data_IF_850905529358
#
_entry.id   IF_850905529358
#
_cell.length_a   1.000
_cell.length_b   1.000
_cell.length_c   1.000
_cell.angle_alpha   90.00
_cell.angle_beta   90.00
_cell.angle_gamma   90.00
#
_symmetry.space_group_name_H-M   'P 1'
#
loop_
_entity.id
_entity.type
_entity.pdbx_description
1 polymer ?
#
# COMPACT_ATOMS: atom_id res chain seq x y z
N UNK A 1 -14.91 76.70 -33.90
CA UNK A 1 -14.64 77.19 -32.89
C UNK A 1 -15.61 76.81 -31.97
N UNK A 2 -15.54 75.05 -31.74
CA UNK A 2 -15.74 74.20 -30.80
C UNK A 2 -17.50 74.07 -30.27
N UNK A 3 -18.00 72.62 -31.73
CA UNK A 3 -18.73 72.09 -31.61
C UNK A 3 -18.74 70.76 -30.82
N UNK A 4 -17.49 70.85 -30.30
CA UNK A 4 -16.89 69.50 -28.94
C UNK A 4 -17.49 69.78 -27.73
N UNK A 5 -18.06 71.15 -26.87
CA UNK A 5 -18.22 71.06 -26.07
C UNK A 5 -20.10 71.00 -25.24
N UNK A 6 -21.11 70.88 -26.22
CA UNK A 6 -22.13 70.45 -26.08
C UNK A 6 -22.61 69.47 -25.93
N UNK A 7 -22.08 68.16 -25.36
CA UNK A 7 -22.60 66.95 -25.39
C UNK A 7 -22.46 66.26 -24.18
N UNK A 8 -22.17 67.29 -23.04
CA UNK A 8 -22.42 67.21 -21.59
C UNK A 8 -23.18 67.73 -20.50
N UNK A 9 -24.19 68.34 -21.10
CA UNK A 9 -25.10 69.40 -20.30
C UNK A 9 -27.08 69.17 -20.47
N UNK A 10 -26.83 67.78 -20.71
CA UNK A 10 -28.63 66.95 -20.83
C UNK A 10 -28.97 65.92 -20.13
N UNK A 11 -28.07 65.34 -19.01
CA UNK A 11 -28.71 64.40 -18.15
C UNK A 11 -29.92 65.01 -17.34
N UNK A 12 -30.87 64.08 -17.61
CA UNK A 12 -32.25 64.82 -16.68
C UNK A 12 -32.03 64.11 -15.48
N UNK A 13 -32.58 64.92 -14.67
CA UNK A 13 -31.96 64.09 -13.13
C UNK A 13 -32.38 62.90 -12.90
N UNK A 14 -33.54 62.52 -13.59
CA UNK A 14 -33.66 60.67 -13.97
C UNK A 14 -32.48 59.94 -14.08
N UNK A 15 -31.92 60.43 -15.29
CA UNK A 15 -30.80 59.84 -15.87
C UNK A 15 -29.46 59.86 -14.93
N UNK A 16 -29.81 60.14 -14.05
CA UNK A 16 -28.31 60.72 -12.78
C UNK A 16 -28.46 59.65 -11.40
N UNK A 17 -30.07 59.59 -12.20
CA UNK A 17 -30.45 59.10 -10.55
C UNK A 17 -30.07 57.25 -10.48
N UNK A 18 -30.95 57.15 -11.76
CA UNK A 18 -30.66 55.86 -12.45
C UNK A 18 -29.16 55.03 -12.38
N UNK A 19 -28.27 56.19 -12.93
CA UNK A 19 -26.70 55.95 -12.86
C UNK A 19 -26.05 55.25 -11.77
N UNK A 20 -26.97 56.16 -10.68
CA UNK A 20 -27.10 55.58 -9.45
C UNK A 20 -26.89 54.56 -9.06
N UNK A 21 -28.37 54.38 -8.92
CA UNK A 21 -28.53 53.15 -8.87
C UNK A 21 -27.89 51.83 -9.65
N UNK A 22 -27.65 52.20 -10.74
CA UNK A 22 -26.98 51.04 -11.13
C UNK A 22 -25.69 50.66 -10.81
N UNK A 23 -24.97 51.98 -10.61
CA UNK A 23 -23.28 52.07 -9.72
C UNK A 23 -23.40 51.60 -8.11
N UNK A 24 -24.61 51.04 -7.52
CA UNK A 24 -24.85 51.14 -6.41
C UNK A 24 -25.21 49.42 -6.36
N UNK A 25 -25.64 48.64 -7.48
CA UNK A 25 -25.92 47.58 -7.72
C UNK A 25 -24.79 46.86 -8.11
N UNK A 26 -24.27 47.34 -9.03
CA UNK A 26 -22.69 47.15 -9.49
C UNK A 26 -21.77 46.92 -8.05
N UNK A 27 -21.62 47.66 -7.46
CA UNK A 27 -20.50 47.74 -6.04
C UNK A 27 -21.38 46.43 -5.50
N UNK A 28 -22.39 46.60 -4.83
CA UNK A 28 -23.08 45.62 -4.24
C UNK A 28 -22.68 44.14 -4.59
N UNK A 29 -23.50 43.84 -5.92
CA UNK A 29 -22.96 42.88 -6.43
C UNK A 29 -21.23 42.11 -6.46
N UNK A 30 -20.54 43.32 -6.85
CA UNK A 30 -19.53 43.07 -7.16
C UNK A 30 -18.46 42.20 -5.70
N UNK A 31 -18.83 43.06 -4.22
CA UNK A 31 -18.78 42.75 -3.13
C UNK A 31 -19.19 41.66 -2.32
N UNK A 32 -20.18 41.41 -2.84
CA UNK A 32 -20.95 39.96 -2.53
C UNK A 32 -20.35 38.21 -3.37
N UNK A 33 -20.32 39.04 -4.67
CA UNK A 33 -19.52 37.88 -5.59
C UNK A 33 -17.99 37.87 -5.00
N UNK A 34 -17.21 38.89 -4.63
CA UNK A 34 -15.84 38.31 -3.93
C UNK A 34 -15.98 38.02 -2.62
N UNK A 35 -16.59 38.11 -1.66
CA UNK A 35 -16.65 37.31 -0.15
C UNK A 35 -17.44 36.01 -0.81
N UNK A 36 -18.27 35.78 -1.24
CA UNK A 36 -18.76 34.57 -1.81
C UNK A 36 -17.41 33.76 -2.47
N UNK A 37 -16.65 34.00 -3.31
CA UNK A 37 -15.69 33.23 -3.87
C UNK A 37 -14.97 33.02 -3.02
N UNK A 38 -14.24 34.09 -1.96
CA UNK A 38 -13.46 34.01 -0.66
C UNK A 38 -13.82 33.01 -0.13
N UNK A 39 -14.97 33.06 0.71
CA UNK A 39 -15.07 32.01 1.60
C UNK A 39 -14.83 30.77 0.91
N UNK A 40 -16.11 30.56 -0.34
CA UNK A 40 -16.10 28.93 -1.18
C UNK A 40 -14.70 28.71 -0.87
N UNK A 41 -13.72 29.65 -1.57
CA UNK A 41 -12.51 29.09 -1.76
C UNK A 41 -11.55 28.75 -0.49
N UNK A 42 -11.60 29.06 0.67
CA UNK A 42 -11.13 28.68 1.82
C UNK A 42 -11.87 27.10 2.17
N UNK A 43 -12.96 27.60 2.78
CA UNK A 43 -13.54 26.01 2.28
C UNK A 43 -13.28 24.92 2.58
N UNK A 44 -13.18 24.92 0.65
CA UNK A 44 -12.82 24.13 -0.28
C UNK A 44 -11.35 23.52 0.01
N UNK A 45 -10.66 24.08 0.25
CA UNK A 45 -9.61 24.30 0.52
C UNK A 45 -9.17 23.43 2.29
N UNK A 46 -9.54 23.73 2.88
CA UNK A 46 -9.70 23.60 4.31
C UNK A 46 -10.27 22.24 4.46
N UNK A 47 -11.59 21.59 3.68
CA UNK A 47 -12.27 20.26 3.60
C UNK A 47 -11.48 19.18 3.14
N UNK A 48 -11.00 20.34 1.73
CA UNK A 48 -9.43 18.98 1.05
C UNK A 48 -8.90 18.54 1.97
N UNK A 49 -8.15 19.42 2.62
CA UNK A 49 -7.35 19.00 3.31
C UNK A 49 -7.68 18.38 4.45
N UNK A 50 -8.36 18.75 5.20
CA UNK A 50 -8.82 17.36 6.36
C UNK A 50 -9.38 16.08 5.69
N UNK A 51 -9.66 16.23 4.48
CA UNK A 51 -10.49 14.79 4.19
C UNK A 51 -8.94 14.00 3.76
N UNK A 52 -8.37 14.40 2.90
CA UNK A 52 -6.23 13.92 2.54
C UNK A 52 -6.07 13.47 3.84
N UNK A 53 -5.98 14.37 5.03
CA UNK A 53 -5.04 13.85 6.03
C UNK A 53 -6.06 12.76 6.72
N UNK A 54 -7.61 12.56 6.54
CA UNK A 54 -8.11 11.48 7.37
C UNK A 54 -8.05 10.41 6.02
N UNK A 55 -8.00 10.28 4.82
CA UNK A 55 -7.92 9.75 4.02
C UNK A 55 -6.50 8.70 4.42
N UNK A 56 -5.27 9.09 4.39
CA UNK A 56 -4.10 8.99 4.86
C UNK A 56 -4.02 8.27 6.39
N UNK A 57 -4.58 8.77 6.99
CA UNK A 57 -4.70 7.94 8.13
C UNK A 57 -5.53 6.50 8.08
N UNK A 58 -6.33 6.92 7.59
CA UNK A 58 -7.28 5.59 7.07
C UNK A 58 -6.06 4.62 6.25
N UNK A 59 -6.06 4.70 5.62
CA UNK A 59 -4.91 4.05 4.26
C UNK A 59 -3.56 3.66 5.12
N UNK A 60 -3.41 4.22 6.38
CA UNK A 60 -2.10 3.84 7.44
C UNK A 60 -2.66 2.45 8.52
N UNK A 61 -3.88 3.04 8.95
CA UNK A 61 -4.55 2.22 9.79
C UNK A 61 -4.56 0.50 9.03
N UNK A 62 -5.32 1.09 7.47
CA UNK A 62 -5.21 -0.35 6.95
C UNK A 62 -4.40 -1.09 6.37
N UNK A 63 -2.90 -0.30 6.04
CA UNK A 63 -2.14 -1.24 6.21
C UNK A 63 -1.30 -1.97 7.14
N UNK A 64 -1.17 -1.06 8.62
CA UNK A 64 -0.95 -1.62 9.81
C UNK A 64 -1.74 -2.43 10.07
N UNK A 65 -3.26 -2.54 10.01
CA UNK A 65 -3.54 -4.08 10.11
C UNK A 65 -3.36 -4.99 9.02
N UNK A 66 -3.23 -4.84 7.51
CA UNK A 66 -2.10 -6.05 6.64
C UNK A 66 -1.49 -6.76 7.23
N UNK A 67 -0.21 -6.02 7.79
CA UNK A 67 1.10 -6.01 8.15
C UNK A 67 0.68 -7.10 8.96
N UNK A 68 -0.04 -6.86 10.68
CA UNK A 68 -0.17 -7.49 11.29
C UNK A 68 -0.93 -8.72 11.16
N UNK A 69 -1.81 -8.65 10.23
CA UNK A 69 -2.58 -9.88 9.54
C UNK A 69 -1.66 -10.82 9.23
N UNK A 70 -0.58 -10.67 7.87
CA UNK A 70 0.58 -11.09 7.78
C UNK A 70 1.17 -11.94 8.46
N UNK A 71 2.03 -11.28 9.57
CA UNK A 71 2.45 -10.95 10.73
C UNK A 71 1.90 -13.29 11.52
N UNK A 72 0.52 -12.59 11.43
CA UNK A 72 -0.33 -13.89 12.43
C UNK A 72 -0.06 -15.26 11.25
N UNK A 73 -0.57 -14.92 9.89
CA UNK A 73 -0.37 -16.11 8.82
C UNK A 73 0.77 -16.42 8.90
N UNK A 74 2.14 -15.97 9.08
CA UNK A 74 3.29 -16.48 9.03
C UNK A 74 3.90 -17.21 10.77
N UNK A 75 3.53 -16.83 11.57
CA UNK A 75 3.41 -17.09 12.66
C UNK A 75 2.72 -18.65 12.83
N UNK A 76 1.30 -19.05 12.33
CA UNK A 76 0.28 -19.76 12.51
C UNK A 76 1.12 -20.91 11.13
N UNK A 77 2.24 -20.43 10.36
CA UNK A 77 2.48 -21.81 9.42
C UNK A 77 3.87 -22.26 10.08
N UNK A 78 4.80 -20.99 11.27
CA UNK A 78 6.01 -21.55 11.59
C UNK A 78 5.70 -22.36 12.75
N UNK A 79 4.39 -22.62 13.44
CA UNK A 79 3.94 -23.28 14.63
C UNK A 79 3.41 -24.72 14.40
N UNK A 80 3.38 -24.57 12.67
CA UNK A 80 2.94 -26.03 12.12
C UNK A 80 3.52 -27.05 12.17
N UNK A 81 3.12 -28.02 12.82
CA UNK A 81 4.11 -29.52 12.72
C UNK A 81 4.15 -30.17 11.65
N UNK A 82 3.90 -29.69 10.72
CA UNK A 82 3.60 -30.48 9.52
C UNK A 82 5.20 -29.57 8.49
N UNK A 83 5.21 -28.39 9.04
CA UNK A 83 6.01 -27.47 8.62
C UNK A 83 7.27 -27.50 9.29
N UNK A 84 7.92 -27.68 10.11
CA UNK A 84 8.58 -28.18 11.31
C UNK A 84 9.21 -30.07 10.83
N UNK A 85 8.22 -30.67 10.24
CA UNK A 85 8.61 -32.08 10.34
C UNK A 85 9.65 -31.84 8.64
N UNK A 86 8.90 -31.06 8.26
CA UNK A 86 9.65 -31.10 6.81
C UNK A 86 11.20 -30.39 6.73
N UNK A 87 11.12 -29.24 7.81
CA UNK A 87 12.62 -28.51 7.64
C UNK A 87 13.86 -29.16 8.16
N UNK A 88 12.97 -29.93 9.44
CA UNK A 88 14.08 -30.90 9.82
C UNK A 88 14.33 -32.35 8.96
N UNK A 89 13.32 -32.29 8.35
CA UNK A 89 13.95 -34.07 7.55
C UNK A 89 14.25 -33.43 6.05
N UNK A 90 14.35 -32.11 5.77
CA UNK A 90 15.08 -31.55 4.57
C UNK A 90 16.56 -31.08 5.45
N UNK A 91 16.94 -30.60 6.55
CA UNK A 91 18.28 -30.62 7.00
C UNK A 91 19.22 -31.47 7.23
N UNK A 92 18.33 -32.53 7.69
CA UNK A 92 18.84 -34.34 8.20
C UNK A 92 18.88 -34.79 6.63
N UNK A 93 18.85 -34.32 5.40
CA UNK A 93 18.81 -35.52 4.05
C UNK A 93 17.51 -36.46 4.32
N UNK A 94 16.84 -36.05 4.73
CA UNK A 94 15.75 -37.47 5.13
C UNK A 94 14.45 -36.88 4.54
N UNK A 95 14.33 -36.30 3.34
CA UNK A 95 13.26 -35.63 2.89
C UNK A 95 12.05 -37.01 2.20
N UNK A 96 10.74 -37.24 2.98
CA UNK A 96 10.27 -38.12 2.32
C UNK A 96 8.85 -37.44 1.70
N UNK A 97 8.37 -38.54 0.58
CA UNK A 97 7.19 -37.75 -0.05
C UNK A 97 5.81 -37.22 0.77
N UNK A 98 5.73 -37.98 1.88
CA UNK A 98 4.97 -37.50 3.16
C UNK A 98 4.75 -36.05 3.78
N UNK A 99 5.70 -35.99 4.05
CA UNK A 99 6.70 -34.68 4.54
C UNK A 99 6.35 -33.75 3.33
N UNK A 100 6.79 -33.85 2.35
CA UNK A 100 6.85 -32.72 1.37
C UNK A 100 5.16 -32.30 1.25
N UNK A 101 4.66 -33.28 1.10
CA UNK A 101 2.94 -33.10 0.66
C UNK A 101 2.34 -32.91 1.92
N UNK A 102 2.83 -33.22 3.18
CA UNK A 102 1.92 -32.42 4.42
C UNK A 102 2.23 -30.58 4.41
N UNK A 103 4.13 -30.54 4.28
CA UNK A 103 3.76 -29.05 4.36
C UNK A 103 3.44 -28.26 3.56
N UNK A 104 3.46 -29.05 1.68
CA UNK A 104 2.97 -28.49 0.84
C UNK A 104 1.34 -27.94 1.08
N UNK A 105 0.94 -29.13 1.39
CA UNK A 105 -0.56 -28.79 1.89
C UNK A 105 -1.05 -27.45 2.63
N UNK A 106 0.00 -27.61 3.77
CA UNK A 106 -0.29 -26.02 4.54
C UNK A 106 -0.21 -25.07 3.90
N UNK A 107 1.24 -24.72 3.30
CA UNK A 107 1.29 -23.90 2.51
C UNK A 107 0.06 -23.56 1.27
N UNK A 108 -0.27 -24.49 0.55
CA UNK A 108 -1.18 -24.04 -0.28
C UNK A 108 -2.82 -23.86 0.65
N UNK A 109 -3.29 -24.17 2.12
CA UNK A 109 -4.26 -23.62 2.80
C UNK A 109 -4.02 -22.24 2.87
N UNK A 110 -2.91 -22.20 3.52
CA UNK A 110 -2.38 -20.55 4.11
C UNK A 110 -2.63 -19.65 2.99
N UNK A 111 -2.26 -19.92 1.47
CA UNK A 111 -1.89 -19.40 0.23
C UNK A 111 -3.53 -18.71 -0.05
N UNK A 112 -4.14 -20.16 0.44
CA UNK A 112 -6.04 -19.32 -0.06
C UNK A 112 -6.40 -18.64 0.65
N UNK A 113 -6.10 -18.88 2.19
CA UNK A 113 -6.93 -17.79 3.04
C UNK A 113 -6.48 -15.82 2.46
N UNK A 114 -5.91 -15.75 1.59
CA UNK A 114 -5.82 -14.14 1.01
C UNK A 114 -5.64 -14.42 -0.63
N UNK A 115 -6.30 -13.55 -1.73
CA UNK A 115 -6.26 -13.90 -2.98
C UNK A 115 -4.44 -12.81 -3.22
N UNK A 116 -4.30 -12.40 -2.05
CA UNK A 116 -2.84 -10.72 -2.58
C UNK A 116 -1.47 -11.98 -2.21
N UNK A 117 -1.78 -12.71 -1.38
CA UNK A 117 -0.61 -13.51 -1.04
C UNK A 117 -0.28 -14.20 -2.46
N UNK A 118 0.72 -13.72 -2.98
CA UNK A 118 1.15 -14.44 -4.46
C UNK A 118 1.46 -15.64 -4.39
N UNK A 119 2.93 -16.32 -3.22
CA UNK A 119 3.36 -17.44 -3.15
C UNK A 119 3.73 -17.25 -1.37
N UNK A 120 3.68 -18.49 -1.03
CA UNK A 120 4.50 -19.37 0.28
C UNK A 120 5.59 -19.91 0.34
N UNK A 121 6.80 -19.71 -0.10
CA UNK A 121 7.76 -20.53 0.49
C UNK A 121 8.71 -20.91 2.23
N UNK A 122 8.99 -21.90 2.00
CA UNK A 122 10.10 -23.05 2.77
C UNK A 122 11.29 -23.09 2.44
N UNK A 123 12.13 -22.70 2.70
CA UNK A 123 13.46 -22.83 2.41
C UNK A 123 14.59 -23.23 3.51
N UNK A 124 14.62 -24.68 3.42
CA UNK A 124 15.81 -25.10 4.34
C UNK A 124 17.04 -24.93 4.47
N UNK A 125 17.87 -25.04 5.51
CA UNK A 125 18.69 -24.69 5.53
C UNK A 125 20.05 -25.30 4.66
N UNK A 126 19.75 -26.47 4.27
CA UNK A 126 20.29 -27.52 3.42
C UNK A 126 19.77 -26.81 2.04
N UNK A 127 19.32 -26.29 1.66
CA UNK A 127 18.97 -25.74 0.31
C UNK A 127 17.97 -25.78 0.03
N UNK A 128 17.25 -25.65 -1.89
CA UNK A 128 16.20 -25.64 -2.51
C UNK A 128 15.11 -24.97 -1.59
N UNK A 129 13.68 -25.24 -2.10
CA UNK A 129 12.78 -24.74 -1.08
C UNK A 129 11.15 -25.33 -1.78
N UNK A 130 10.69 -24.94 -0.99
CA UNK A 130 9.04 -26.12 -1.15
C UNK A 130 8.00 -24.46 -1.20
N UNK A 131 7.35 -24.95 -2.30
CA UNK A 131 6.63 -23.74 -2.35
C UNK A 131 4.77 -24.69 -2.52
N UNK A 132 4.15 -23.51 -1.60
CA UNK A 132 2.38 -23.55 -1.47
C UNK A 132 1.68 -24.03 -3.02
N UNK A 133 2.47 -23.10 -3.84
CA UNK A 133 1.83 -23.60 -5.37
C UNK A 133 2.45 -24.88 -5.99
N UNK A 134 1.35 -25.67 -6.38
CA UNK A 134 1.75 -26.64 -7.62
C UNK A 134 2.53 -26.31 -8.42
N UNK A 135 3.74 -27.03 -8.97
CA UNK A 135 4.79 -26.81 -10.23
C UNK A 135 5.29 -25.42 -10.11
N UNK A 136 5.61 -24.99 -8.76
CA UNK A 136 6.38 -23.75 -8.73
C UNK A 136 7.56 -24.42 -7.90
N UNK A 137 8.84 -23.84 -9.10
CA UNK A 137 10.04 -23.91 -8.65
C UNK A 137 10.94 -22.72 -8.74
N UNK A 138 12.27 -23.15 -7.72
CA UNK A 138 13.28 -22.34 -7.40
C UNK A 138 13.61 -21.99 -8.94
N UNK A 139 14.50 -20.37 -8.86
CA UNK A 139 15.07 -19.89 -9.90
C UNK A 139 16.38 -19.98 -9.67
N UNK A 140 16.74 -20.86 -10.79
CA UNK A 140 18.11 -21.77 -10.02
C UNK A 140 18.89 -20.36 -10.20
N UNK A 141 18.51 -19.05 -11.10
CA UNK A 141 19.83 -18.07 -10.86
C UNK A 141 19.65 -16.94 -9.61
N UNK A 142 18.49 -16.91 -8.67
CA UNK A 142 18.25 -16.08 -7.78
C UNK A 142 19.39 -16.67 -6.57
N UNK A 143 19.92 -15.64 -5.91
CA UNK A 143 20.88 -15.26 -4.77
C UNK A 143 19.83 -14.93 -3.78
N UNK A 144 18.87 -15.74 -2.79
CA UNK A 144 18.10 -15.49 -2.22
C UNK A 144 19.03 -15.59 -1.10
N UNK A 145 20.00 -15.47 -0.62
CA UNK A 145 20.66 -16.38 0.00
C UNK A 145 21.65 -14.56 0.62
N UNK A 146 21.69 -13.43 -0.27
CA UNK A 146 22.24 -12.25 0.09
C UNK A 146 20.74 -11.24 -0.48
N UNK A 147 19.54 -11.77 -0.34
CA UNK A 147 18.63 -10.95 0.06
C UNK A 147 18.37 -10.45 1.20
N UNK A 148 17.98 -8.64 1.47
CA UNK A 148 17.56 -8.43 2.37
C UNK A 148 16.71 -8.72 3.37
N UNK A 149 15.70 -9.32 2.60
CA UNK A 149 14.50 -10.07 3.10
C UNK A 149 14.81 -11.70 4.26
N UNK A 150 16.07 -12.28 3.55
CA UNK A 150 16.34 -13.49 4.21
C UNK A 150 17.01 -13.17 5.03
N UNK A 151 18.38 -12.50 5.51
CA UNK A 151 19.69 -11.71 5.94
C UNK A 151 18.97 -11.03 7.45
N UNK A 152 17.90 -10.91 7.56
CA UNK A 152 16.86 -9.69 7.87
C UNK A 152 16.61 -10.96 8.55
N UNK A 153 15.45 -11.91 8.27
CA UNK A 153 14.96 -12.79 9.02
C UNK A 153 15.91 -14.03 10.18
N UNK A 154 17.05 -14.14 9.15
CA UNK A 154 18.01 -14.86 10.02
C UNK A 154 19.04 -13.67 10.83
N UNK A 155 18.48 -12.69 11.09
CA UNK A 155 19.72 -11.76 11.86
C UNK A 155 18.32 -11.71 12.96
N UNK A 156 16.96 -11.73 13.39
CA UNK A 156 15.84 -11.10 13.88
C UNK A 156 15.19 -12.41 14.11
N UNK A 157 15.17 -14.32 14.05
CA UNK A 157 14.42 -15.03 14.06
C UNK A 157 13.10 -15.06 14.77
N UNK A 158 13.02 -14.33 16.15
CA UNK A 158 11.81 -14.34 16.49
C UNK A 158 10.68 -13.51 16.24
N UNK A 159 10.88 -12.38 14.69
CA UNK A 159 10.19 -11.30 14.54
C UNK A 159 10.10 -11.59 13.07
N UNK A 160 9.05 -11.15 12.85
CA UNK A 160 8.68 -11.20 11.41
C UNK A 160 9.21 -10.31 10.40
N UNK A 161 10.22 -10.30 9.87
CA UNK A 161 10.75 -8.98 8.35
C UNK A 161 9.62 -8.83 7.86
N UNK A 162 10.03 -7.39 7.44
CA UNK A 162 9.11 -7.15 6.08
C UNK A 162 9.60 -6.15 5.57
N UNK A 163 9.66 -6.84 3.69
CA UNK A 163 10.74 -6.48 2.92
C UNK A 163 10.32 -4.92 2.81
N UNK A 164 11.07 -4.47 1.88
CA UNK A 164 10.81 -3.22 1.12
C UNK A 164 10.20 -3.73 -0.23
N UNK A 165 9.34 -2.71 -0.93
CA UNK A 165 8.46 -3.64 -2.42
C UNK A 165 10.25 -3.62 -3.23
N UNK A 166 9.60 -4.52 -4.26
CA UNK A 166 10.84 -5.48 -5.05
C UNK A 166 10.22 -6.32 -6.25
N UNK A 167 10.99 -6.84 -7.14
CA UNK A 167 10.49 -7.84 -7.84
C UNK A 167 10.84 -8.96 -7.57
N UNK A 168 9.53 -9.59 -7.22
CA UNK A 168 10.11 -11.59 -6.92
C UNK A 168 10.45 -12.27 -8.19
N UNK A 169 11.72 -12.41 -7.67
CA UNK A 169 12.96 -13.40 -8.72
C UNK A 169 12.96 -15.10 -7.67
N UNK A 170 12.13 -15.16 -6.85
CA UNK A 170 12.50 -16.61 -6.52
C UNK A 170 12.03 -17.84 -7.07
N UNK A 171 10.54 -17.65 -7.89
CA UNK A 171 9.97 -18.62 -8.25
C UNK A 171 10.23 -18.51 -9.68
N UNK A 172 10.84 -19.40 -10.24
CA UNK A 172 10.87 -19.63 -12.17
C UNK A 172 9.93 -18.93 -12.82
N UNK A 173 9.80 -17.77 -13.81
CA UNK A 173 9.35 -17.20 -14.63
C UNK A 173 8.34 -16.27 -13.93
N UNK A 174 8.27 -15.82 -12.72
CA UNK A 174 7.37 -15.25 -12.14
C UNK A 174 8.38 -13.72 -11.38
N UNK A 175 7.85 -12.84 -11.98
CA UNK A 175 8.32 -11.35 -12.07
C UNK A 175 7.15 -10.14 -11.42
N UNK A 176 6.45 -10.91 -10.45
CA UNK A 176 5.34 -9.54 -9.77
C UNK A 176 6.61 -8.87 -8.68
N UNK A 177 5.65 -7.63 -8.60
CA UNK A 177 6.28 -6.72 -7.69
C UNK A 177 5.22 -7.27 -5.80
N UNK A 178 6.37 -7.31 -5.81
CA UNK A 178 5.81 -7.96 -3.48
C UNK A 178 6.64 -7.06 -2.57
N UNK A 179 6.20 -7.57 -1.60
CA UNK A 179 6.32 -7.20 -0.49
C UNK A 179 6.55 -8.43 0.30
N UNK A 180 7.79 -8.45 1.29
CA UNK A 180 7.62 -10.33 1.06
C UNK A 180 8.06 -10.02 2.51
N UNK A 181 7.29 -10.97 3.81
CA UNK A 181 6.88 -11.40 4.96
C UNK A 181 8.26 -12.52 5.17
N UNK A 182 8.68 -12.34 6.06
CA UNK A 182 9.98 -14.08 6.28
C UNK A 182 10.42 -13.71 7.88
N UNK A 183 10.15 -15.20 8.11
CA UNK A 183 10.26 -15.41 9.38
C UNK A 183 11.62 -16.74 9.61
N UNK A 184 12.53 -16.28 10.12
CA UNK A 184 13.48 -17.89 10.63
C UNK A 184 12.23 -18.77 11.60
N UNK A 185 12.84 -19.85 10.88
CA UNK A 185 12.11 -21.19 12.04
C UNK A 185 13.36 -21.88 12.79
N UNK A 186 13.90 -21.75 13.66
CA UNK A 186 14.68 -21.96 14.68
C UNK A 186 14.32 -23.53 15.10
N UNK A 187 15.12 -24.52 15.33
CA UNK A 187 14.92 -26.08 15.68
C UNK A 187 15.02 -26.08 17.07
N UNK A 188 15.09 -27.81 18.25
CA UNK A 188 14.64 -27.27 19.52
C UNK A 188 16.47 -27.15 20.05
N UNK A 189 17.52 -26.87 18.63
CA UNK A 189 19.02 -26.56 19.22
C UNK A 189 19.16 -25.53 18.98
N UNK A 190 18.63 -24.40 18.71
CA UNK A 190 18.69 -22.82 18.28
C UNK A 190 18.84 -22.77 16.74
#
# INVERSE_FOLDING_TARGET
MNEKQKLFTRHSIGTRIAALFMLLILVITGVMTYVSISVSTSELLDSSTDYTEQLILRVNAELDMYVEYMKDISDFIVDNGAVAAYLQAANEHRLTDAACRGAQQQLAAAQKIRAEITSIALIPQSGGALFGSEGASLNTYSNYHTADWYVDALADPDEVQVSSSRVENLIAGQYNWVVSFSKAVLDAAG
#
